data_IF_516937748550
#
_entry.id   IF_516937748550
#
_cell.length_a   1.000
_cell.length_b   1.000
_cell.length_c   1.000
_cell.angle_alpha   90.00
_cell.angle_beta   90.00
_cell.angle_gamma   90.00
#
_symmetry.space_group_name_H-M   'P 1'
#
loop_
_entity.id
_entity.type
_entity.pdbx_description
1 polymer ?
#
# COMPACT_ATOMS: atom_id res chain seq x y z
N UNK A 1 18.26 1.85 5.22
CA UNK A 1 17.12 1.15 4.61
C UNK A 1 15.77 1.28 5.51
N UNK A 2 15.08 1.76 5.07
CA UNK A 2 13.87 2.16 5.94
C UNK A 2 12.65 1.54 5.15
N UNK A 3 11.49 1.51 5.89
CA UNK A 3 10.13 0.62 4.92
C UNK A 3 9.21 1.77 5.38
N UNK A 4 8.85 1.92 4.17
CA UNK A 4 7.16 2.75 3.71
C UNK A 4 6.12 1.84 3.17
N UNK A 5 5.15 2.59 4.38
CA UNK A 5 3.76 2.47 4.04
C UNK A 5 3.21 3.26 3.00
N UNK A 6 2.53 3.29 1.62
CA UNK A 6 2.10 4.80 0.72
C UNK A 6 0.57 4.26 1.27
N UNK A 7 -0.46 4.93 1.29
CA UNK A 7 -1.73 4.82 1.52
C UNK A 7 -2.02 5.71 0.38
N UNK A 8 -3.25 5.56 -0.67
CA UNK A 8 -4.03 6.11 -1.01
C UNK A 8 -4.87 6.68 -0.35
N UNK A 9 -5.35 8.27 -0.95
CA UNK A 9 -6.14 8.52 -0.85
C UNK A 9 -7.78 7.99 -0.88
N UNK A 10 -9.41 8.79 -0.81
CA UNK A 10 -10.64 7.97 -1.84
C UNK A 10 -10.57 8.02 -2.92
N UNK A 11 -10.92 6.93 -3.56
CA UNK A 11 -11.22 7.12 -4.85
C UNK A 11 -10.00 6.41 -5.84
N UNK A 12 -8.76 6.45 -4.71
CA UNK A 12 -8.29 5.71 -5.90
C UNK A 12 -7.68 4.23 -5.06
N UNK A 13 -6.70 4.03 -5.79
CA UNK A 13 -5.39 2.69 -5.21
C UNK A 13 -4.43 2.31 -5.09
N UNK A 14 -3.65 1.32 -4.79
CA UNK A 14 -2.29 1.24 -4.87
C UNK A 14 -1.53 1.47 -6.28
N UNK A 15 -1.90 1.57 -7.24
CA UNK A 15 -1.78 2.03 -8.38
C UNK A 15 -1.45 3.46 -8.57
N UNK A 16 -1.61 4.21 -7.84
CA UNK A 16 -1.47 5.86 -8.13
C UNK A 16 0.12 5.86 -7.43
N UNK A 17 0.68 5.20 -6.57
CA UNK A 17 2.03 4.65 -5.92
C UNK A 17 2.94 4.10 -7.17
N UNK A 18 2.53 4.04 -8.04
CA UNK A 18 3.49 2.88 -8.73
C UNK A 18 5.17 3.94 -9.50
N UNK A 19 4.57 4.88 -9.83
CA UNK A 19 5.58 5.72 -10.30
C UNK A 19 6.99 6.18 -8.96
N UNK A 20 6.46 6.27 -7.59
CA UNK A 20 7.00 6.59 -6.39
C UNK A 20 7.79 5.25 -6.04
N UNK A 21 7.35 4.02 -5.90
CA UNK A 21 7.83 2.48 -5.28
C UNK A 21 8.70 2.25 -6.36
N UNK A 22 9.48 2.24 -7.55
CA UNK A 22 10.60 1.71 -8.00
C UNK A 22 11.53 2.66 -7.81
N UNK A 23 11.42 3.72 -7.80
CA UNK A 23 13.10 4.70 -7.33
C UNK A 23 12.97 4.49 -5.64
N UNK A 24 12.21 4.09 -4.80
CA UNK A 24 12.56 3.84 -3.45
C UNK A 24 12.97 2.60 -2.97
N UNK A 25 12.91 1.42 -3.67
CA UNK A 25 13.20 -0.15 -4.14
C UNK A 25 14.28 -0.28 -4.59
N UNK A 26 14.53 0.88 -5.24
CA UNK A 26 16.08 0.89 -6.16
C UNK A 26 17.21 1.41 -5.11
N UNK A 27 16.51 2.20 -4.05
CA UNK A 27 17.43 3.12 -3.22
C UNK A 27 17.70 1.86 -1.92
N UNK A 28 17.25 0.89 -2.03
CA UNK A 28 17.23 -0.29 -0.98
C UNK A 28 16.18 -0.23 0.40
N UNK A 29 15.26 0.27 -0.40
CA UNK A 29 14.18 0.23 1.10
C UNK A 29 13.25 -0.75 0.50
N UNK A 30 12.09 -0.89 1.71
CA UNK A 30 11.26 -1.77 2.03
C UNK A 30 9.55 -0.87 1.11
N UNK A 31 9.01 -1.14 0.88
CA UNK A 31 7.57 -0.89 0.19
C UNK A 31 6.46 -1.51 0.02
N UNK A 32 5.37 -1.01 0.82
CA UNK A 32 4.26 -1.82 1.02
C UNK A 32 3.07 -0.44 0.27
N UNK A 33 1.97 -0.80 -0.60
CA UNK A 33 1.58 -0.28 -1.42
C UNK A 33 -0.10 -0.59 -1.07
N UNK A 34 -0.60 -0.77 0.17
CA UNK A 34 -1.78 -1.94 0.34
C UNK A 34 -3.60 -0.59 0.26
N UNK A 35 -4.39 -1.61 -0.20
CA UNK A 35 -5.50 -1.18 -0.77
C UNK A 35 -5.91 -0.72 0.65
N UNK A 36 -7.04 0.54 0.73
CA UNK A 36 -7.77 0.90 1.97
C UNK A 36 -8.90 -0.13 1.58
N UNK A 37 -9.80 -0.72 2.81
CA UNK A 37 -10.95 -1.31 2.72
C UNK A 37 -11.91 -0.53 1.93
N UNK A 38 -12.64 -1.56 1.46
CA UNK A 38 -14.00 -0.86 0.38
C UNK A 38 -12.73 -0.05 -0.81
N UNK A 39 -12.11 -0.10 -1.45
CA UNK A 39 -11.14 0.31 -2.62
C UNK A 39 -9.90 -0.87 -2.91
N UNK A 40 -9.99 -0.80 -4.65
CA UNK A 40 -9.08 -1.27 -5.50
C UNK A 40 -9.45 -3.47 -5.79
N UNK A 41 -8.57 -3.73 -5.83
CA UNK A 41 -8.85 -4.84 -6.44
C UNK A 41 -9.03 -5.79 -5.41
N UNK A 42 -8.68 -6.15 -4.22
CA UNK A 42 -9.14 -7.36 -3.26
C UNK A 42 -10.09 -7.00 -2.43
N UNK A 43 -11.10 -5.92 -2.34
CA UNK A 43 -12.70 -5.98 -2.12
C UNK A 43 -12.85 -6.22 -0.89
N UNK A 44 -12.35 -6.10 0.37
CA UNK A 44 -12.06 -5.90 1.46
C UNK A 44 -13.40 -5.33 2.11
N UNK A 45 -14.33 -5.78 2.92
CA UNK A 45 -15.50 -5.08 3.29
C UNK A 45 -14.69 -3.93 4.20
N UNK A 46 -15.82 -2.86 3.77
CA UNK A 46 -15.23 -1.36 4.51
C UNK A 46 -14.81 -1.25 5.93
N UNK A 47 -14.99 -2.50 6.93
CA UNK A 47 -14.59 -2.26 8.13
C UNK A 47 -14.18 -3.83 8.38
N UNK A 48 -12.79 -3.94 7.77
CA UNK A 48 -11.56 -4.40 8.68
C UNK A 48 -10.12 -4.05 8.46
N UNK A 49 -9.66 -3.47 9.71
CA UNK A 49 -8.26 -3.85 10.41
C UNK A 49 -7.09 -4.15 9.31
N UNK A 50 -6.24 -3.37 9.06
CA UNK A 50 -4.60 -3.36 8.82
C UNK A 50 -4.09 -4.38 9.73
N UNK A 51 -4.16 -6.04 9.38
CA UNK A 51 -3.91 -6.85 10.29
C UNK A 51 -2.41 -6.96 9.49
N UNK A 52 -1.24 -6.19 9.64
CA UNK A 52 0.02 -6.48 9.97
C UNK A 52 0.41 -8.23 10.79
N UNK A 53 0.05 -8.70 10.12
CA UNK A 53 0.99 -10.20 10.21
C UNK A 53 2.43 -10.01 10.48
N UNK A 54 3.12 -9.74 11.46
CA UNK A 54 4.57 -10.13 11.78
C UNK A 54 5.07 -11.34 11.62
N UNK A 55 5.65 -11.98 10.62
CA UNK A 55 6.05 -13.10 10.70
C UNK A 55 7.41 -13.27 10.57
#
# INVERSE_FOLDING_TARGET
MSSYVLLHGGWAGGWVWERAVEPLRADGHRVVTPDLAGHGAEGLPMINTLRFRAG
#
